data_IF_177098068336
#
_entry.id   IF_177098068336
#
_cell.length_a   1.000
_cell.length_b   1.000
_cell.length_c   1.000
_cell.angle_alpha   90.00
_cell.angle_beta   90.00
_cell.angle_gamma   90.00
#
_symmetry.space_group_name_H-M   'P 1'
#
loop_
_entity.id
_entity.type
_entity.pdbx_description
1 polymer ?
#
# COMPACT_ATOMS: atom_id res chain seq x y z
N UNK A 1 58.89 25.94 -23.49
CA UNK A 1 58.10 24.95 -23.45
C UNK A 1 57.40 24.80 -22.89
N UNK A 2 56.12 24.80 -22.69
CA UNK A 2 54.64 24.86 -22.34
C UNK A 2 54.12 22.93 -22.04
N UNK A 3 54.24 23.32 -20.63
CA UNK A 3 53.60 21.90 -20.41
C UNK A 3 52.43 22.08 -20.51
N UNK A 4 51.17 21.74 -21.20
CA UNK A 4 50.01 21.92 -21.03
C UNK A 4 49.42 21.00 -19.87
N UNK A 5 48.86 21.19 -18.73
CA UNK A 5 48.37 20.97 -18.10
C UNK A 5 46.96 20.06 -18.62
N UNK A 6 46.94 18.35 -18.96
CA UNK A 6 45.55 18.36 -19.03
C UNK A 6 45.17 18.16 -17.61
N UNK A 7 44.04 18.65 -17.35
CA UNK A 7 43.46 18.96 -16.27
C UNK A 7 42.37 17.96 -16.64
N UNK A 8 42.66 16.29 -16.41
CA UNK A 8 41.56 15.46 -16.07
C UNK A 8 40.42 15.73 -15.30
N UNK A 9 39.80 16.19 -15.47
CA UNK A 9 38.00 16.80 -15.21
C UNK A 9 37.28 14.91 -14.61
N UNK A 10 38.21 14.60 -13.74
CA UNK A 10 37.18 13.01 -13.51
C UNK A 10 35.79 13.61 -12.78
N UNK A 11 34.89 13.78 -14.01
CA UNK A 11 33.37 13.98 -13.87
C UNK A 11 33.23 12.84 -13.52
N UNK A 12 33.19 12.19 -12.17
CA UNK A 12 32.56 11.23 -11.38
C UNK A 12 31.08 10.90 -11.73
N UNK A 13 30.81 10.10 -13.04
CA UNK A 13 29.44 10.52 -12.87
C UNK A 13 28.45 9.14 -11.83
N UNK A 14 28.22 10.17 -10.39
CA UNK A 14 27.42 9.23 -9.51
C UNK A 14 26.23 8.50 -10.15
N UNK A 15 26.03 7.44 -10.74
CA UNK A 15 24.96 6.98 -11.27
C UNK A 15 24.26 6.60 -9.79
N UNK A 16 23.22 7.54 -9.32
CA UNK A 16 22.62 7.54 -8.35
C UNK A 16 22.04 5.83 -8.65
N UNK A 17 22.21 4.35 -8.23
CA UNK A 17 21.38 3.94 -8.95
C UNK A 17 20.21 3.80 -7.59
N UNK A 18 19.33 4.51 -7.86
CA UNK A 18 17.95 4.67 -7.24
C UNK A 18 17.17 2.49 -7.73
N UNK A 19 17.61 2.23 -6.49
CA UNK A 19 16.99 0.80 -6.03
C UNK A 19 15.40 0.96 -6.68
N UNK A 20 14.71 0.61 -7.64
CA UNK A 20 13.53 0.56 -7.74
C UNK A 20 12.69 0.14 -5.99
N UNK A 21 12.37 1.48 -5.78
CA UNK A 21 11.55 1.32 -4.83
C UNK A 21 10.11 0.08 -5.44
N UNK A 22 9.97 -0.41 -4.96
CA UNK A 22 8.61 -1.47 -5.32
C UNK A 22 7.35 -0.60 -4.94
N UNK A 23 6.74 0.42 -6.02
CA UNK A 23 5.45 0.95 -5.61
C UNK A 23 4.50 -0.12 -5.35
N UNK A 24 3.78 0.06 -4.54
CA UNK A 24 2.55 -0.97 -4.13
C UNK A 24 1.65 -1.01 -5.57
N UNK A 25 1.40 -2.02 -5.68
CA UNK A 25 1.01 -3.19 -6.66
C UNK A 25 -0.82 -3.57 -6.75
N UNK A 26 -1.54 -2.51 -7.12
CA UNK A 26 -2.93 -2.63 -6.94
C UNK A 26 -3.06 -3.94 -7.67
N UNK A 27 -2.76 -3.94 -8.64
CA UNK A 27 -3.16 -5.23 -9.31
C UNK A 27 -2.75 -6.57 -8.55
N UNK A 28 -1.87 -6.83 -8.13
CA UNK A 28 -1.70 -7.96 -6.79
C UNK A 28 -2.11 -7.69 -6.06
N UNK A 29 -2.74 -6.68 -5.25
CA UNK A 29 -3.62 -6.18 -4.32
C UNK A 29 -4.91 -6.64 -4.54
N UNK A 30 -5.25 -6.90 -5.27
CA UNK A 30 -7.08 -7.31 -6.22
C UNK A 30 -6.67 -9.03 -5.95
N UNK A 31 -5.16 -9.93 -5.61
CA UNK A 31 -5.40 -10.95 -5.48
C UNK A 31 -5.30 -11.20 -3.95
N UNK A 32 -5.00 -10.35 -3.53
CA UNK A 32 -4.52 -10.34 -1.71
C UNK A 32 -6.12 -10.25 -1.31
N UNK A 33 -6.34 -9.19 -1.66
CA UNK A 33 -8.22 -9.27 -1.50
C UNK A 33 -8.83 -10.41 -1.50
N UNK A 34 -8.79 -11.14 -2.04
CA UNK A 34 -9.34 -12.69 -1.98
C UNK A 34 -9.69 -13.15 -0.44
N UNK A 35 -8.69 -12.81 0.76
CA UNK A 35 -8.08 -13.26 1.88
C UNK A 35 -9.61 -12.27 2.52
N UNK A 36 -10.27 -10.86 1.92
CA UNK A 36 -10.82 -10.41 2.14
C UNK A 36 -11.94 -10.04 1.95
N UNK A 37 -12.84 -10.78 0.72
CA UNK A 37 -13.38 -11.15 0.47
C UNK A 37 -14.97 -11.80 0.91
N UNK A 38 -14.37 -12.35 2.01
CA UNK A 38 -15.10 -13.32 2.57
C UNK A 38 -16.14 -12.74 3.42
N UNK A 39 -15.54 -11.14 3.85
CA UNK A 39 -16.27 -10.70 5.11
C UNK A 39 -16.66 -9.05 4.24
N UNK A 40 -15.88 -8.66 2.94
CA UNK A 40 -16.39 -7.70 2.51
C UNK A 40 -16.71 -7.55 0.97
N UNK A 41 -17.51 -6.88 0.52
CA UNK A 41 -17.62 -6.27 -0.52
C UNK A 41 -16.90 -5.19 -1.33
N UNK A 42 -16.09 -5.58 -2.71
CA UNK A 42 -15.20 -4.84 -3.21
C UNK A 42 -16.21 -3.73 -3.85
N UNK A 43 -17.05 -4.23 -4.21
CA UNK A 43 -18.00 -3.44 -5.78
C UNK A 43 -19.28 -2.75 -5.07
N UNK A 44 -19.33 -2.35 -4.04
CA UNK A 44 -20.30 -2.29 -2.99
C UNK A 44 -19.99 -1.50 -1.87
N UNK A 45 -20.67 -0.57 -1.52
CA UNK A 45 -21.09 -0.21 0.17
C UNK A 45 -22.06 -1.44 0.91
N UNK A 46 -22.47 -1.97 0.40
CA UNK A 46 -23.39 -3.03 1.36
C UNK A 46 -22.50 -3.72 1.75
N UNK A 47 -22.92 -3.83 3.58
CA UNK A 47 -22.61 -4.74 4.65
C UNK A 47 -22.86 -6.36 4.22
N UNK A 48 -21.49 -7.16 3.97
CA UNK A 48 -21.73 -8.46 4.22
C UNK A 48 -21.85 -8.81 5.85
N UNK A 49 -20.54 -9.43 6.29
CA UNK A 49 -19.78 -9.78 7.57
C UNK A 49 -19.91 -8.44 7.92
N UNK A 50 -18.54 -7.75 7.26
CA UNK A 50 -17.76 -6.49 7.23
C UNK A 50 -18.60 -5.20 6.34
N UNK A 51 -18.00 -4.11 6.35
CA UNK A 51 -18.74 -3.09 5.96
C UNK A 51 -18.44 -3.32 4.37
N UNK A 52 -19.05 -2.52 3.02
CA UNK A 52 -18.72 -2.68 1.93
C UNK A 52 -17.62 -1.80 1.75
N UNK A 53 -16.71 -1.80 0.64
CA UNK A 53 -14.92 -1.10 0.66
C UNK A 53 -15.58 -0.33 -0.25
N UNK A 54 -16.43 -0.22 -1.31
CA UNK A 54 -16.78 0.80 -2.25
C UNK A 54 -16.00 2.07 -1.96
N UNK A 55 -15.48 2.87 -2.59
CA UNK A 55 -15.35 4.35 -1.90
C UNK A 55 -14.46 4.53 -0.56
N UNK A 56 -13.99 3.47 -0.16
CA UNK A 56 -13.47 3.48 1.30
C UNK A 56 -12.43 4.91 0.91
N UNK A 57 -11.51 5.01 0.60
CA UNK A 57 -10.70 6.65 0.67
C UNK A 57 -11.23 7.80 0.38
N UNK A 58 -12.40 7.47 -0.30
CA UNK A 58 -13.54 8.79 -0.01
C UNK A 58 -13.95 9.10 0.83
N UNK A 59 -14.21 8.25 1.74
CA UNK A 59 -15.01 7.79 3.20
C UNK A 59 -13.86 9.21 4.26
N UNK A 60 -14.32 9.40 4.97
CA UNK A 60 -14.02 10.83 6.02
C UNK A 60 -13.02 9.70 7.19
N UNK A 61 -14.01 8.64 7.70
CA UNK A 61 -13.77 8.06 9.02
C UNK A 61 -13.98 6.25 8.67
N UNK A 62 -13.18 5.70 9.33
CA UNK A 62 -13.06 4.02 9.35
C UNK A 62 -14.26 4.11 10.60
N UNK A 63 -14.93 2.75 10.55
CA UNK A 63 -15.55 2.12 11.08
C UNK A 63 -15.18 2.59 12.59
N UNK A 64 -13.46 2.41 12.89
CA UNK A 64 -13.38 2.65 14.40
C UNK A 64 -13.17 4.17 14.91
N UNK A 65 -13.67 5.00 13.94
CA UNK A 65 -13.91 6.49 14.00
C UNK A 65 -12.60 7.43 13.66
N UNK A 66 -11.54 6.69 13.64
CA UNK A 66 -10.27 6.79 13.04
C UNK A 66 -10.74 7.61 11.34
N UNK A 67 -9.55 8.88 11.06
CA UNK A 67 -9.61 8.84 9.66
C UNK A 67 -9.21 8.36 8.77
N UNK A 68 -9.66 7.95 7.40
CA UNK A 68 -9.16 7.15 6.28
C UNK A 68 -7.89 7.49 5.65
N UNK A 69 -7.05 6.95 5.92
CA UNK A 69 -5.15 7.02 5.40
C UNK A 69 -5.09 5.83 5.43
N UNK A 70 -3.53 5.80 4.40
CA UNK A 70 -3.40 4.73 4.15
C UNK A 70 -2.94 4.04 5.70
N UNK A 71 -2.22 4.57 6.48
CA UNK A 71 -1.18 5.04 8.10
C UNK A 71 -2.68 3.86 8.95
N UNK A 72 -3.91 4.29 8.77
CA UNK A 72 -4.93 3.87 9.89
C UNK A 72 -5.57 2.55 9.04
N UNK A 73 -5.58 2.51 7.77
CA UNK A 73 -5.65 1.13 7.27
C UNK A 73 -5.39 -0.01 7.29
N UNK A 74 -3.70 0.19 7.44
CA UNK A 74 -2.56 -0.76 7.42
C UNK A 74 -2.70 -1.00 8.76
N UNK A 75 -2.81 -0.42 9.95
CA UNK A 75 -3.00 -0.41 11.16
C UNK A 75 -4.45 -1.47 11.47
N UNK A 76 -5.32 -0.76 10.65
CA UNK A 76 -6.47 -1.35 10.67
C UNK A 76 -6.44 -3.30 10.01
N UNK A 77 -5.76 -2.98 9.57
CA UNK A 77 -5.61 -4.63 9.11
C UNK A 77 -4.42 -5.47 9.50
N UNK A 78 -3.78 -4.73 10.22
CA UNK A 78 -2.42 -5.68 11.71
C UNK A 78 -3.38 -6.15 12.50
N UNK A 79 -3.99 -5.38 13.35
CA UNK A 79 -4.26 -5.54 14.24
C UNK A 79 -5.74 -6.12 13.88
N UNK A 80 -6.80 -6.51 12.98
CA UNK A 80 -8.34 -6.40 13.55
C UNK A 80 -9.05 -5.27 14.56
N UNK A 81 -10.14 -5.69 14.51
CA UNK A 81 -11.46 -4.92 15.30
C UNK A 81 -12.54 -5.74 15.04
N UNK A 82 -13.24 -6.21 16.55
CA UNK A 82 -14.32 -6.79 16.62
C UNK A 82 -14.33 -8.22 15.92
N UNK A 83 -14.97 -8.30 14.80
CA UNK A 83 -14.82 -9.62 14.20
C UNK A 83 -14.05 -10.08 13.12
N UNK A 84 -13.40 -8.77 12.55
CA UNK A 84 -12.30 -9.06 11.92
C UNK A 84 -11.06 -9.40 12.48
N UNK A 85 -10.07 -10.54 11.85
CA UNK A 85 -8.90 -10.92 12.52
C UNK A 85 -8.27 -10.04 11.99
N UNK A 86 -6.57 -9.98 13.15
CA UNK A 86 -5.51 -9.54 12.48
C UNK A 86 -4.67 -10.04 11.77
N UNK A 87 -4.33 -9.48 10.56
CA UNK A 87 -3.49 -9.98 9.62
C UNK A 87 -1.55 -9.72 9.65
N UNK A 88 -1.53 -8.96 10.58
CA UNK A 88 -0.30 -8.90 11.00
C UNK A 88 0.77 -9.43 10.77
N UNK A 89 0.91 -11.40 11.16
CA UNK A 89 1.41 -12.34 10.91
C UNK A 89 0.93 -13.44 9.55
N UNK A 90 0.01 -12.67 9.28
CA UNK A 90 -0.80 -13.14 8.05
C UNK A 90 -0.83 -13.30 6.88
N UNK A 91 -0.29 -11.73 6.67
CA UNK A 91 0.02 -11.01 5.59
C UNK A 91 1.45 -10.90 5.19
N UNK A 92 2.36 -10.77 4.61
CA UNK A 92 3.66 -10.07 4.38
C UNK A 92 3.18 -8.34 4.43
N UNK A 93 4.36 -8.12 4.42
CA UNK A 93 4.48 -6.50 4.48
C UNK A 93 4.24 -5.58 3.00
N UNK A 94 4.61 -6.29 1.97
CA UNK A 94 4.55 -6.29 0.70
C UNK A 94 2.84 -6.79 0.12
N UNK A 95 2.24 -7.64 0.69
CA UNK A 95 0.99 -8.11 0.82
C UNK A 95 -0.11 -7.01 0.61
N UNK A 96 0.21 -6.49 2.08
CA UNK A 96 -0.81 -5.48 3.24
C UNK A 96 -0.30 -3.84 2.20
N UNK A 97 0.71 -3.68 1.57
CA UNK A 97 0.64 -2.25 1.21
C UNK A 97 0.59 -2.40 -0.63
N UNK A 98 0.16 -3.70 -0.86
CA UNK A 98 -0.41 -4.03 -2.88
C UNK A 98 -2.37 -3.77 -2.13
N UNK A 99 -2.51 -4.85 -1.01
CA UNK A 99 -3.81 -4.69 -0.93
C UNK A 99 -4.67 -3.16 -0.63
N UNK A 100 -3.61 -2.02 0.04
CA UNK A 100 -4.23 -0.90 0.22
C UNK A 100 -3.97 -0.39 -0.91
N UNK A 101 -3.11 -0.34 -1.78
CA UNK A 101 -2.97 -0.26 -3.09
C UNK A 101 -4.57 -0.18 -3.96
N UNK A 102 -4.76 -1.69 -4.17
CA UNK A 102 -5.85 -2.19 -4.62
C UNK A 102 -7.23 -1.08 -3.71
N UNK A 103 -7.34 -0.96 -2.50
CA UNK A 103 -8.59 -0.53 -1.73
C UNK A 103 -8.40 0.73 -2.63
N UNK A 104 -7.56 1.65 -2.44
CA UNK A 104 -7.72 3.02 -3.14
C UNK A 104 -8.22 3.26 -4.39
N UNK A 105 -8.51 2.18 -5.23
CA UNK A 105 -9.32 2.03 -6.34
C UNK A 105 -10.66 1.89 -6.74
N UNK A 106 -11.05 1.62 -5.54
CA UNK A 106 -12.41 1.03 -5.28
C UNK A 106 -13.19 2.17 -4.96
#
# INVERSE_FOLDING_TARGET
MKKGILAFSCFGLLLAIRLPMTAADAKKGESVFENCAVCHNADSAEVKIGPGLKGLFKREKLVTGKPVNEKNVLDLIDTGSNAMPPFADALSKEEKENVVAYLKTL
#
